data_IF_219927374470
#
_entry.id   IF_219927374470
#
_cell.length_a   1.000
_cell.length_b   1.000
_cell.length_c   1.000
_cell.angle_alpha   90.00
_cell.angle_beta   90.00
_cell.angle_gamma   90.00
#
_symmetry.space_group_name_H-M   'P 1'
#
loop_
_entity.id
_entity.type
_entity.pdbx_description
1 polymer ?
#
# COMPACT_ATOMS: atom_id res chain seq x y z
N UNK A 1 11.19 9.80 15.12
CA UNK A 1 11.87 9.98 13.52
C UNK A 1 12.41 9.27 13.69
N UNK A 2 11.81 7.80 12.82
CA UNK A 2 12.44 6.45 12.48
C UNK A 2 13.39 6.36 11.17
N UNK A 3 14.18 5.23 11.12
CA UNK A 3 15.14 5.51 10.31
C UNK A 3 14.56 4.18 9.13
N UNK A 4 14.94 4.05 7.97
CA UNK A 4 14.75 3.58 6.67
C UNK A 4 14.21 2.28 7.36
N UNK A 5 15.39 1.46 8.07
CA UNK A 5 15.92 0.22 8.47
C UNK A 5 14.05 -0.16 9.52
N UNK A 6 14.59 0.63 10.22
CA UNK A 6 12.59 0.79 11.28
C UNK A 6 11.04 0.56 10.57
N UNK A 7 11.51 1.46 9.32
CA UNK A 7 9.52 1.57 8.82
C UNK A 7 9.90 0.50 7.74
N UNK A 8 11.38 -0.60 7.30
CA UNK A 8 11.02 -1.19 6.29
C UNK A 8 10.55 -2.51 7.41
N UNK A 9 11.35 -2.89 8.26
CA UNK A 9 10.49 -3.75 9.38
C UNK A 9 9.07 -3.61 10.33
N UNK A 10 8.73 -2.51 9.94
CA UNK A 10 7.35 -1.91 10.43
C UNK A 10 6.07 -2.25 8.86
N UNK A 11 7.02 -2.24 8.06
CA UNK A 11 6.01 -2.55 6.47
C UNK A 11 6.37 -3.89 5.99
N UNK A 12 7.22 -4.53 6.96
CA UNK A 12 7.90 -5.62 5.70
C UNK A 12 8.26 -6.00 4.73
N UNK A 13 8.76 -4.61 4.20
CA UNK A 13 9.04 -4.39 3.23
C UNK A 13 10.73 -4.14 2.71
N UNK A 14 11.70 -4.23 1.74
CA UNK A 14 12.89 -3.78 1.89
C UNK A 14 13.33 -2.34 2.05
N UNK A 15 14.44 -1.90 2.47
CA UNK A 15 15.46 -1.18 3.17
C UNK A 15 15.00 0.31 1.93
N UNK A 16 15.56 -0.24 0.35
CA UNK A 16 15.85 0.36 -0.86
C UNK A 16 14.27 0.56 -0.98
N UNK A 17 13.08 0.18 -0.93
CA UNK A 17 11.86 0.35 -1.13
C UNK A 17 10.90 1.52 -0.22
N UNK A 18 11.56 1.47 1.12
CA UNK A 18 10.90 2.64 1.95
C UNK A 18 12.16 3.88 1.22
N UNK A 19 13.44 3.71 1.00
CA UNK A 19 13.74 4.72 -0.09
C UNK A 19 12.97 5.64 -1.27
N UNK A 20 12.61 4.27 -1.86
CA UNK A 20 11.81 4.47 -3.08
C UNK A 20 10.49 5.52 -2.90
N UNK A 21 9.74 4.80 -1.49
CA UNK A 21 8.56 5.98 -1.36
C UNK A 21 8.91 6.87 -0.56
N UNK A 22 9.69 6.96 -0.04
CA UNK A 22 10.17 8.79 0.50
C UNK A 22 10.57 9.57 -0.62
N UNK A 23 11.39 8.71 -1.61
CA UNK A 23 11.29 9.84 -3.50
C UNK A 23 10.28 10.16 -4.53
N UNK A 24 9.37 8.84 -4.06
CA UNK A 24 7.93 8.81 -4.69
C UNK A 24 7.15 10.01 -4.10
N UNK A 25 7.78 10.20 -2.80
CA UNK A 25 6.91 11.50 -1.86
C UNK A 25 5.30 10.92 -1.29
N UNK A 26 5.44 9.28 -1.53
CA UNK A 26 4.31 8.84 -0.49
C UNK A 26 5.20 8.05 0.90
N UNK A 27 6.15 8.44 1.39
CA UNK A 27 6.38 8.74 2.84
C UNK A 27 7.45 10.22 2.79
N UNK A 28 7.16 10.75 4.03
CA UNK A 28 8.02 12.10 4.61
C UNK A 28 9.08 12.07 4.71
N UNK A 29 10.22 12.01 4.28
CA UNK A 29 11.86 11.43 4.80
C UNK A 29 12.52 12.99 4.53
N UNK A 30 13.50 13.03 5.78
CA UNK A 30 14.62 13.77 5.23
C UNK A 30 16.01 13.50 6.14
N UNK A 31 17.19 14.04 4.85
CA UNK A 31 18.62 13.55 5.34
C UNK A 31 18.83 14.20 6.50
N UNK A 32 19.28 14.15 7.61
CA UNK A 32 19.79 14.77 8.74
C UNK A 32 20.91 14.68 9.35
N UNK A 33 21.57 15.49 9.76
CA UNK A 33 23.15 15.49 10.33
C UNK A 33 24.29 15.47 9.70
N UNK A 34 25.26 14.88 10.66
CA UNK A 34 26.74 15.01 9.60
C UNK A 34 27.28 13.39 10.11
N UNK A 35 27.80 12.53 9.95
CA UNK A 35 27.05 12.46 7.65
C UNK A 35 25.46 12.48 7.62
N UNK A 36 24.98 12.86 6.72
CA UNK A 36 23.73 12.65 6.50
C UNK A 36 23.19 11.42 6.78
N UNK A 37 22.03 11.41 7.70
CA UNK A 37 21.36 10.27 7.45
C UNK A 37 19.76 10.36 7.61
N UNK A 38 18.90 9.24 6.78
CA UNK A 38 17.72 9.71 6.29
C UNK A 38 16.96 9.59 7.53
N UNK A 39 15.83 10.04 7.78
CA UNK A 39 14.87 10.57 9.04
C UNK A 39 13.34 10.29 8.61
N UNK A 40 12.65 9.36 8.93
CA UNK A 40 11.30 9.26 8.46
C UNK A 40 10.17 9.92 9.35
N UNK A 41 9.46 10.55 9.26
CA UNK A 41 8.07 10.57 10.00
C UNK A 41 7.68 9.60 10.44
N UNK A 42 6.94 9.01 11.77
CA UNK A 42 6.11 8.16 12.20
C UNK A 42 5.01 8.42 11.36
N UNK A 43 4.02 10.01 11.81
CA UNK A 43 2.60 10.43 11.40
C UNK A 43 2.83 9.89 9.91
N UNK A 44 3.86 10.04 8.97
CA UNK A 44 3.76 10.09 7.69
C UNK A 44 3.50 8.33 7.12
N UNK A 45 3.88 7.54 8.27
CA UNK A 45 3.84 5.90 7.89
C UNK A 45 2.63 5.19 8.66
N UNK A 46 2.25 6.03 9.69
CA UNK A 46 0.58 5.90 9.66
C UNK A 46 0.09 6.48 8.51
N UNK A 47 0.18 7.24 8.41
CA UNK A 47 -1.28 8.06 7.21
C UNK A 47 -0.96 7.34 5.57
N UNK A 48 0.09 6.54 5.20
CA UNK A 48 0.80 5.47 4.52
C UNK A 48 0.22 4.06 4.49
N UNK A 49 -0.20 3.94 5.48
CA UNK A 49 -0.77 2.34 6.17
C UNK A 49 -2.38 2.40 5.99
N UNK A 50 -2.84 3.56 6.55
CA UNK A 50 -4.89 4.19 6.26
C UNK A 50 -4.60 3.82 5.11
N UNK A 51 -4.32 4.92 4.36
CA UNK A 51 -4.27 4.78 2.46
C UNK A 51 -4.29 3.56 2.17
N UNK A 52 -3.58 2.69 2.20
CA UNK A 52 -3.26 1.13 1.64
C UNK A 52 -4.31 0.42 2.19
N UNK A 53 -4.65 0.57 3.45
CA UNK A 53 -6.00 -0.20 4.07
C UNK A 53 -7.52 0.17 2.94
N UNK A 54 -7.43 1.43 2.91
CA UNK A 54 -8.79 1.93 2.18
C UNK A 54 -8.68 1.03 0.73
N UNK A 55 -7.20 1.55 0.48
CA UNK A 55 -6.97 0.61 -1.12
C UNK A 55 -7.34 -1.17 -1.15
N UNK A 56 -7.05 -1.33 -0.36
CA UNK A 56 -7.26 -2.74 0.19
C UNK A 56 -9.23 -3.19 0.02
N UNK A 57 -9.48 -2.02 1.10
CA UNK A 57 -10.82 -2.44 0.87
C UNK A 57 -12.02 -2.17 -0.26
N UNK A 58 -11.41 -1.23 -1.00
CA UNK A 58 -12.28 -0.92 -2.38
C UNK A 58 -11.80 -1.99 -3.47
N UNK A 59 -10.89 -2.89 -3.10
CA UNK A 59 -10.04 -3.37 -4.20
C UNK A 59 -11.14 -4.92 -3.55
N UNK A 60 -11.35 -4.82 -2.64
CA UNK A 60 -12.41 -6.19 -2.10
C UNK A 60 -13.42 -6.46 -2.18
N UNK A 61 -13.88 -4.82 -2.27
CA UNK A 61 -15.62 -4.55 -2.97
C UNK A 61 -15.59 -4.61 -4.36
N UNK A 62 -14.64 -4.13 -5.52
CA UNK A 62 -14.75 -4.22 -6.59
C UNK A 62 -14.64 -6.44 -6.90
N UNK A 63 -13.97 -7.04 -6.10
CA UNK A 63 -13.66 -8.22 -6.13
C UNK A 63 -15.34 -9.31 -5.80
N UNK A 64 -15.67 -8.70 -4.50
CA UNK A 64 -17.12 -9.25 -4.36
C UNK A 64 -18.27 -8.92 -5.65
N UNK A 65 -17.88 -7.41 -6.37
CA UNK A 65 -19.12 -6.60 -7.36
C UNK A 65 -19.30 -7.55 -8.51
N UNK A 66 -17.91 -8.42 -8.74
CA UNK A 66 -17.82 -9.34 -10.17
C UNK A 66 -17.95 -10.76 -10.02
N UNK A 67 -18.01 -11.16 -8.52
CA UNK A 67 -18.50 -12.32 -8.41
C UNK A 67 -20.11 -12.16 -8.36
N UNK A 68 -20.81 -11.06 -7.79
CA UNK A 68 -22.04 -11.33 -7.55
C UNK A 68 -23.16 -10.38 -9.70
N UNK A 69 -22.36 -10.43 -10.29
CA UNK A 69 -22.73 -9.56 -11.66
C UNK A 69 -22.78 -10.29 -12.31
N UNK A 70 -22.57 -11.80 -12.79
CA UNK A 70 -23.01 -12.29 -13.48
C UNK A 70 -23.92 -13.88 -14.11
N UNK A 71 -24.66 -13.78 -12.69
CA UNK A 71 -25.41 -14.89 -13.09
C UNK A 71 -26.30 -15.51 -14.25
N UNK A 72 -26.17 -14.89 -15.07
CA UNK A 72 -27.42 -14.78 -16.71
C UNK A 72 -26.78 -15.39 -17.52
N UNK A 73 -25.39 -15.41 -17.95
CA UNK A 73 -24.71 -15.33 -19.00
C UNK A 73 -24.71 -17.37 -19.09
N UNK A 74 -24.73 -18.24 -17.82
CA UNK A 74 -25.12 -19.50 -18.61
C UNK A 74 -26.08 -19.96 -18.59
N UNK A 75 -27.66 -18.83 -18.77
CA UNK A 75 -28.14 -19.05 -18.74
C UNK A 75 -29.18 -19.03 -20.11
N UNK A 76 -28.32 -19.84 -21.32
CA UNK A 76 -29.00 -20.58 -22.40
C UNK A 76 -28.50 -21.54 -23.54
N UNK A 77 -28.29 -22.48 -22.63
CA UNK A 77 -27.68 -24.19 -23.32
C UNK A 77 -29.14 -24.95 -23.39
N UNK A 78 -30.57 -24.40 -24.54
CA UNK A 78 -31.59 -24.85 -24.49
C UNK A 78 -31.07 -26.40 -25.09
N UNK A 79 -31.96 -27.95 -24.85
CA UNK A 79 -32.48 -28.47 -26.36
C UNK A 79 -31.63 -29.95 -25.19
N UNK A 80 -32.19 -30.88 -25.19
CA UNK A 80 -33.56 -31.34 -26.38
C UNK A 80 -34.09 -32.86 -25.96
#
# INVERSE_FOLDING_TARGET
>A
MLTPSQVAEMLQIEVDEVVALVLDGRLRGARVGSPARWRIEAASVGDYLDDQVEDARRSALWQQSQVASFPELWGRGRRG
#
